data_IF_874336129637
#
_entry.id   IF_874336129637
#
_cell.length_a   1.000
_cell.length_b   1.000
_cell.length_c   1.000
_cell.angle_alpha   90.00
_cell.angle_beta   90.00
_cell.angle_gamma   90.00
#
_symmetry.space_group_name_H-M   'P 1'
#
loop_
_entity.id
_entity.type
_entity.pdbx_description
1 polymer ?
#
# COMPACT_ATOMS: atom_id res chain seq x y z
N UNK A 1 6.63 31.62 8.89
CA UNK A 1 5.62 30.98 8.82
C UNK A 1 4.94 30.41 10.55
N UNK A 2 3.91 31.53 10.92
CA UNK A 2 3.28 31.25 12.20
C UNK A 2 2.78 29.98 13.02
N UNK A 3 2.82 29.01 12.42
CA UNK A 3 2.77 27.59 13.01
C UNK A 3 1.36 27.09 13.24
N UNK A 4 0.48 28.56 12.69
CA UNK A 4 -1.52 28.16 12.93
C UNK A 4 -1.94 27.86 11.68
N UNK A 5 -2.41 26.54 12.11
CA UNK A 5 -3.24 26.28 11.10
C UNK A 5 -4.66 26.60 11.02
N UNK A 6 -4.99 27.19 10.20
CA UNK A 6 -6.65 27.83 9.56
C UNK A 6 -6.90 27.02 8.97
N UNK A 7 -8.35 26.20 9.61
CA UNK A 7 -9.30 25.96 8.77
C UNK A 7 -9.68 26.20 7.38
N UNK A 8 -10.14 26.38 6.09
CA UNK A 8 -10.56 26.54 5.33
C UNK A 8 -12.20 26.19 5.11
N UNK A 9 -13.22 27.21 5.16
CA UNK A 9 -14.10 26.65 4.88
C UNK A 9 -14.67 26.32 3.62
N UNK A 10 -13.68 26.33 2.33
CA UNK A 10 -14.24 25.84 1.40
C UNK A 10 -13.55 24.82 0.96
N UNK A 11 -14.24 23.56 0.75
CA UNK A 11 -13.87 22.52 0.11
C UNK A 11 -13.09 22.84 -1.27
N UNK A 12 -12.31 22.38 -1.68
CA UNK A 12 -11.54 22.64 -2.96
C UNK A 12 -11.86 21.54 -3.75
N UNK A 13 -12.14 19.96 -3.19
CA UNK A 13 -12.36 18.77 -4.02
C UNK A 13 -13.41 18.50 -2.85
N UNK A 14 -14.91 18.44 -3.58
CA UNK A 14 -16.03 17.46 -2.67
C UNK A 14 -16.10 16.10 -3.83
N UNK A 15 -17.03 15.60 -2.87
CA UNK A 15 -18.27 14.24 -3.60
C UNK A 15 -17.61 13.35 -4.04
N UNK A 16 -15.76 12.82 -3.08
CA UNK A 16 -15.48 11.72 -3.14
C UNK A 16 -15.97 10.87 -2.16
N UNK A 17 -15.95 9.19 -2.96
CA UNK A 17 -16.54 8.51 -2.33
C UNK A 17 -15.66 7.55 -1.28
N UNK A 18 -15.93 7.80 -0.23
CA UNK A 18 -14.73 7.02 0.82
C UNK A 18 -13.35 7.36 0.67
N UNK A 19 -12.60 8.51 0.36
CA UNK A 19 -11.55 8.30 -0.06
C UNK A 19 -10.55 7.96 1.05
N UNK A 20 -9.45 7.37 0.57
CA UNK A 20 -8.94 6.84 1.62
C UNK A 20 -6.95 6.80 1.03
N UNK A 21 -6.67 7.45 -0.12
CA UNK A 21 -5.45 8.15 -0.24
C UNK A 21 -5.84 9.12 -1.66
N UNK A 22 -4.41 10.14 -1.30
CA UNK A 22 -4.56 10.73 -1.72
C UNK A 22 -2.94 11.24 -2.01
N UNK A 23 -2.42 11.35 -3.76
CA UNK A 23 -1.48 11.32 -3.78
C UNK A 23 -1.07 12.49 -5.01
N UNK A 24 0.13 13.32 -4.93
CA UNK A 24 0.27 14.23 -5.82
C UNK A 24 0.69 13.81 -6.98
N UNK A 25 1.11 14.79 -8.40
CA UNK A 25 1.86 14.21 -9.21
C UNK A 25 0.86 15.10 -10.43
N UNK A 26 2.38 15.47 -11.33
CA UNK A 26 1.99 16.04 -12.13
C UNK A 26 1.44 15.45 -13.68
N UNK A 27 0.26 14.61 -13.35
CA UNK A 27 -0.60 13.93 -14.29
C UNK A 27 -0.45 14.28 -15.86
N UNK A 28 -0.55 15.41 -16.40
CA UNK A 28 -1.04 15.73 -17.50
C UNK A 28 0.08 16.00 -18.53
N UNK A 29 1.40 16.64 -17.35
CA UNK A 29 2.44 17.68 -17.95
C UNK A 29 1.90 18.89 -18.33
N UNK A 30 1.73 19.34 -17.22
CA UNK A 30 1.39 20.73 -17.45
C UNK A 30 1.81 21.76 -16.29
N UNK A 31 2.66 21.43 -15.64
CA UNK A 31 3.54 21.79 -14.88
C UNK A 31 2.94 22.32 -13.46
N UNK A 32 1.49 21.84 -13.15
CA UNK A 32 0.65 21.99 -11.89
C UNK A 32 0.74 20.39 -11.30
N UNK A 33 1.00 20.46 -10.10
CA UNK A 33 0.80 18.57 -9.38
C UNK A 33 -1.50 18.97 -9.28
N UNK A 34 -1.19 17.64 -9.44
CA UNK A 34 -2.53 17.15 -9.60
C UNK A 34 -2.95 16.17 -8.38
N UNK A 35 -4.64 15.86 -8.03
CA UNK A 35 -4.82 15.04 -6.99
C UNK A 35 -5.09 14.06 -7.72
N UNK A 36 -4.16 12.55 -7.46
CA UNK A 36 -4.63 11.28 -7.78
C UNK A 36 -5.39 10.72 -6.29
N UNK A 37 -6.97 10.32 -6.18
CA UNK A 37 -7.85 9.94 -5.57
C UNK A 37 -7.98 8.44 -5.77
N UNK A 38 -8.03 7.49 -4.30
CA UNK A 38 -8.35 6.19 -3.98
C UNK A 38 -9.38 6.66 -3.56
N UNK A 39 -10.66 6.36 -4.67
CA UNK A 39 -12.03 6.32 -3.85
C UNK A 39 -12.64 4.87 -3.42
N UNK A 40 -11.94 4.12 -2.33
CA UNK A 40 -12.75 2.90 -1.97
C UNK A 40 -13.78 2.63 -2.19
N UNK A 41 -15.01 3.34 -1.58
CA UNK A 41 -16.30 3.50 -1.82
C UNK A 41 -17.14 2.22 -0.94
N UNK A 42 -18.11 1.83 -1.44
CA UNK A 42 -18.80 0.49 -1.18
C UNK A 42 -19.24 -0.28 -2.17
N UNK A 43 -20.25 0.35 -2.81
CA UNK A 43 -20.75 0.06 -3.74
C UNK A 43 -20.74 1.10 -5.25
N UNK A 44 -20.39 2.23 -4.89
CA UNK A 44 -19.63 3.11 -5.54
C UNK A 44 -18.51 3.81 -5.45
N UNK A 45 -17.55 2.97 -6.04
CA UNK A 45 -16.03 3.98 -6.02
C UNK A 45 -15.61 4.27 -7.33
N UNK A 46 -13.96 4.79 -7.52
CA UNK A 46 -12.95 4.45 -8.29
C UNK A 46 -11.53 5.12 -7.75
N UNK A 47 -11.03 4.68 -9.14
CA UNK A 47 -9.77 5.88 -9.44
C UNK A 47 -10.33 6.87 -9.92
N UNK A 48 -9.69 7.83 -8.90
CA UNK A 48 -10.25 9.52 -9.85
C UNK A 48 -8.95 10.29 -9.93
N UNK A 49 -8.79 11.35 -10.76
CA UNK A 49 -8.09 12.05 -10.48
C UNK A 49 -8.44 13.78 -11.35
N UNK A 50 -8.03 14.16 -9.76
CA UNK A 50 -8.14 16.20 -10.37
C UNK A 50 -6.88 16.78 -10.96
N UNK A 51 -7.61 17.10 -11.99
CA UNK A 51 -6.58 18.09 -12.13
C UNK A 51 -6.96 19.39 -12.32
N UNK A 52 -5.22 19.77 -11.93
CA UNK A 52 -5.56 21.09 -11.64
C UNK A 52 -5.57 22.41 -12.34
N UNK A 53 -6.48 22.74 -12.61
CA UNK A 53 -6.95 23.99 -13.76
C UNK A 53 -6.12 24.91 -12.88
N UNK A 54 -5.35 25.76 -11.81
CA UNK A 54 -5.38 26.63 -11.51
C UNK A 54 -6.35 27.62 -10.62
N UNK A 55 -5.97 28.66 -9.94
CA UNK A 55 -6.88 29.22 -9.21
C UNK A 55 -8.03 28.60 -8.06
N UNK A 56 -7.36 27.66 -7.33
CA UNK A 56 -8.53 26.51 -6.77
C UNK A 56 -9.11 25.89 -7.71
N UNK A 57 -8.91 25.76 -9.03
CA UNK A 57 -10.19 25.05 -9.52
C UNK A 57 -9.76 23.74 -9.99
N UNK A 58 -10.59 22.50 -9.86
CA UNK A 58 -10.51 21.85 -10.33
C UNK A 58 -11.31 20.84 -11.07
N UNK A 59 -11.09 19.78 -12.10
CA UNK A 59 -11.55 18.60 -13.42
C UNK A 59 -11.11 17.70 -12.52
N UNK A 60 -13.01 16.61 -12.06
CA UNK A 60 -12.43 15.19 -12.17
C UNK A 60 -12.44 14.60 -13.38
N UNK A 61 -11.43 13.69 -13.85
CA UNK A 61 -11.57 12.43 -14.47
C UNK A 61 -11.67 11.15 -13.72
N UNK A 62 -12.60 10.24 -13.76
CA UNK A 62 -12.18 8.95 -13.32
C UNK A 62 -11.36 8.01 -14.38
N UNK A 63 -10.44 7.50 -14.19
CA UNK A 63 -9.71 6.28 -14.54
C UNK A 63 -10.08 4.84 -14.94
N UNK A 64 -10.61 4.74 -13.65
CA UNK A 64 -11.23 3.40 -13.14
C UNK A 64 -12.73 3.54 -12.66
N UNK A 65 -13.94 2.94 -12.72
CA UNK A 65 -14.91 3.22 -12.05
C UNK A 65 -15.61 2.17 -11.84
N UNK A 66 -14.55 1.88 -10.40
CA UNK A 66 -14.93 0.56 -9.60
C UNK A 66 -14.44 0.98 -8.56
N UNK A 67 -15.41 0.17 -7.39
CA UNK A 67 -14.96 0.42 -5.55
C UNK A 67 -13.84 -0.59 -5.81
N UNK A 68 -12.97 -0.09 -4.45
CA UNK A 68 -11.86 -0.64 -3.87
C UNK A 68 -10.48 0.11 -4.09
N UNK A 69 -10.25 0.91 -5.24
CA UNK A 69 -8.87 1.68 -4.82
C UNK A 69 -8.46 1.59 -3.31
N UNK A 70 -7.40 1.78 -3.09
CA UNK A 70 -6.50 1.43 -1.31
C UNK A 70 -5.55 2.28 -1.71
N UNK A 71 -4.67 1.65 -2.26
CA UNK A 71 -3.52 2.59 -2.46
C UNK A 71 -2.74 2.66 -3.95
N UNK A 72 -2.14 4.02 -4.45
CA UNK A 72 -1.19 4.26 -5.44
C UNK A 72 -0.07 4.94 -5.17
N UNK A 73 0.46 4.25 -6.36
CA UNK A 73 1.88 5.21 -6.62
C UNK A 73 2.11 5.98 -7.88
N UNK A 74 2.71 6.98 -8.23
CA UNK A 74 2.72 7.56 -9.25
C UNK A 74 4.50 7.45 -9.29
N UNK A 75 5.03 7.13 -10.50
CA UNK A 75 6.41 7.15 -10.66
C UNK A 75 6.42 7.01 -12.63
N UNK A 76 7.58 7.55 -12.83
CA UNK A 76 7.66 7.13 -14.39
C UNK A 76 8.24 5.33 -14.42
N UNK A 77 7.45 4.80 -14.82
CA UNK A 77 7.79 3.37 -14.98
C UNK A 77 8.65 2.60 -16.03
N UNK A 78 8.21 3.07 -17.51
CA UNK A 78 8.96 2.94 -18.47
C UNK A 78 10.09 3.97 -19.16
N UNK A 79 10.11 5.04 -18.14
CA UNK A 79 11.21 6.13 -18.17
C UNK A 79 11.07 6.80 -19.62
N UNK A 80 10.09 6.93 -19.72
CA UNK A 80 9.65 7.84 -20.85
C UNK A 80 9.38 9.32 -20.92
N UNK A 81 9.13 9.51 -19.38
CA UNK A 81 9.23 11.13 -18.76
C UNK A 81 7.52 11.57 -18.49
N UNK A 82 7.10 10.68 -18.68
CA UNK A 82 5.36 10.60 -18.18
C UNK A 82 5.50 10.03 -16.60
N UNK A 83 4.49 10.17 -15.54
CA UNK A 83 4.21 9.56 -14.47
C UNK A 83 2.93 8.62 -14.85
N UNK A 84 3.14 7.15 -14.77
CA UNK A 84 2.59 6.17 -14.53
C UNK A 84 1.85 6.29 -13.46
N UNK A 85 0.47 5.13 -13.34
CA UNK A 85 -0.03 4.89 -12.16
C UNK A 85 -0.14 3.21 -11.34
N UNK A 86 0.39 3.05 -10.88
CA UNK A 86 0.19 1.80 -10.00
C UNK A 86 -0.87 1.84 -8.79
N UNK A 87 -2.06 0.80 -8.96
CA UNK A 87 -2.96 0.97 -8.38
C UNK A 87 -3.60 -0.68 -7.72
N UNK A 88 -3.31 -0.84 -6.12
CA UNK A 88 -4.28 -1.94 -5.61
C UNK A 88 -5.90 -1.36 -5.44
N UNK A 89 -6.55 -2.58 -6.18
CA UNK A 89 -8.31 -2.59 -6.03
C UNK A 89 -8.59 -3.71 -4.86
N UNK A 90 -9.18 -3.24 -3.79
CA UNK A 90 -9.26 -4.56 -2.60
C UNK A 90 -10.83 -4.60 -2.48
N UNK A 91 -11.76 -4.30 -3.65
CA UNK A 91 -13.07 -4.73 -3.50
C UNK A 91 -13.59 -5.81 -4.82
N UNK A 92 -14.47 -6.42 -4.52
CA UNK A 92 -15.11 -7.24 -5.90
C UNK A 92 -13.86 -7.64 -6.68
N UNK A 93 -12.93 -6.81 -7.75
CA UNK A 93 -12.22 -6.83 -8.99
C UNK A 93 -10.87 -6.42 -8.25
N UNK A 94 -10.28 -7.66 -7.21
CA UNK A 94 -9.27 -7.38 -6.38
C UNK A 94 -8.16 -7.46 -6.97
N UNK A 95 -7.06 -6.79 -7.26
CA UNK A 95 -6.01 -6.57 -8.12
C UNK A 95 -4.77 -5.76 -7.89
N UNK A 96 -3.95 -5.89 -9.05
CA UNK A 96 -3.03 -4.54 -8.95
C UNK A 96 -2.79 -4.45 -10.08
N UNK A 97 -3.23 -3.15 -10.67
CA UNK A 97 -3.29 -2.31 -12.08
C UNK A 97 -2.33 -1.45 -12.73
N UNK A 98 -1.87 -0.99 -13.51
CA UNK A 98 -0.97 -0.13 -14.22
C UNK A 98 -1.52 0.60 -15.01
N UNK A 99 -1.24 1.74 -14.94
CA UNK A 99 -1.96 3.11 -15.67
C UNK A 99 -0.85 3.60 -16.40
N UNK A 100 -0.39 3.66 -17.82
CA UNK A 100 0.81 3.87 -18.43
C UNK A 100 -0.22 5.14 -19.20
N UNK A 101 0.54 6.45 -18.85
CA UNK A 101 0.84 7.86 -18.98
C UNK A 101 0.80 7.98 -20.52
N UNK A 102 0.41 8.32 -21.34
CA UNK A 102 0.27 8.38 -23.04
C UNK A 102 0.37 10.05 -23.36
N UNK A 103 0.16 10.67 -22.49
CA UNK A 103 0.83 12.23 -21.85
C UNK A 103 -1.35 12.96 -22.22
N UNK A 104 -1.19 13.77 -21.89
CA UNK A 104 -2.08 14.97 -21.95
C UNK A 104 -3.48 14.38 -21.26
N UNK A 105 -2.98 13.64 -19.84
CA UNK A 105 -4.31 13.17 -19.25
C UNK A 105 -4.80 11.86 -19.90
N UNK A 106 -4.34 11.24 -20.87
CA UNK A 106 -4.86 9.85 -21.33
C UNK A 106 -3.99 8.60 -20.49
N UNK A 107 -4.71 7.14 -20.63
CA UNK A 107 -3.97 6.21 -19.90
C UNK A 107 -4.61 4.80 -20.45
N UNK A 108 -3.38 4.04 -20.87
CA UNK A 108 -3.56 2.64 -20.87
C UNK A 108 -3.68 1.78 -20.20
N UNK A 109 -4.51 0.95 -19.66
CA UNK A 109 -4.69 0.34 -18.46
C UNK A 109 -4.30 -1.14 -18.92
N UNK A 110 -3.30 -1.72 -17.89
CA UNK A 110 -3.08 -3.22 -17.88
C UNK A 110 -3.51 -3.60 -16.47
N UNK A 111 -3.94 -4.89 -16.41
CA UNK A 111 -4.07 -6.16 -15.03
C UNK A 111 -2.92 -6.66 -14.98
N UNK A 112 -2.17 -6.13 -14.10
CA UNK A 112 -1.05 -6.82 -13.56
C UNK A 112 -0.92 -8.25 -12.90
N UNK A 113 -1.45 -7.44 -12.01
CA UNK A 113 -2.10 -9.19 -10.96
C UNK A 113 -3.19 -8.99 -10.52
N UNK A 114 -4.27 -10.42 -10.49
CA UNK A 114 -5.61 -10.70 -10.51
C UNK A 114 -5.51 -11.13 -8.89
N UNK A 115 -6.20 -11.23 -7.83
CA UNK A 115 -6.41 -11.62 -6.61
C UNK A 115 -8.34 -12.08 -6.52
N UNK A 116 -8.58 -13.38 -6.05
CA UNK A 116 -9.56 -13.97 -5.53
C UNK A 116 -10.40 -12.71 -4.13
N UNK A 117 -11.51 -12.19 -4.40
CA UNK A 117 -12.12 -11.52 -3.49
C UNK A 117 -12.08 -11.95 -2.00
N UNK A 118 -11.64 -13.52 -2.07
CA UNK A 118 -11.90 -13.71 -0.95
C UNK A 118 -10.07 -13.73 0.34
N UNK A 119 -9.41 -13.09 -0.59
CA UNK A 119 -7.67 -12.84 0.14
C UNK A 119 -8.15 -11.24 0.88
N UNK A 120 -8.77 -10.30 0.02
CA UNK A 120 -8.60 -9.23 1.35
C UNK A 120 -7.75 -8.71 1.56
N UNK A 121 -7.06 -8.38 0.22
CA UNK A 121 -5.92 -7.61 -0.01
C UNK A 121 -6.02 -6.08 0.48
N UNK A 122 -4.63 -5.58 1.27
CA UNK A 122 -4.77 -4.92 2.19
C UNK A 122 -3.42 -3.96 1.87
N UNK A 123 -2.56 -4.45 1.29
CA UNK A 123 -1.35 -3.21 1.02
C UNK A 123 -0.84 -3.53 -0.48
N UNK A 124 -0.02 -2.79 -0.84
CA UNK A 124 0.90 -3.35 -1.93
C UNK A 124 2.40 -2.25 -1.82
N UNK A 125 3.48 -2.38 -2.22
CA UNK A 125 4.77 -2.14 -2.76
C UNK A 125 5.56 -2.44 -3.41
N UNK A 126 5.72 -1.15 -4.18
CA UNK A 126 6.94 -1.23 -5.26
C UNK A 126 7.88 -1.57 -4.81
N UNK A 127 9.02 -2.35 -4.87
CA UNK A 127 10.32 -2.95 -4.48
C UNK A 127 11.23 -3.48 -6.00
N UNK A 128 12.28 -3.08 -5.60
CA UNK A 128 13.63 -3.22 -6.97
C UNK A 128 14.29 -5.18 -5.75
N UNK A 129 13.65 -6.21 -6.12
CA UNK A 129 14.57 -7.48 -4.94
C UNK A 129 15.70 -7.93 -5.94
N UNK A 130 15.74 -7.55 -6.92
CA UNK A 130 16.90 -8.41 -7.62
C UNK A 130 17.97 -7.33 -8.04
N UNK A 131 17.66 -5.79 -8.10
CA UNK A 131 18.65 -4.74 -8.61
C UNK A 131 18.55 -4.79 -10.37
N UNK A 132 17.60 -5.14 -10.62
CA UNK A 132 17.25 -5.34 -11.71
C UNK A 132 17.09 -4.31 -12.77
N UNK A 133 16.37 -3.19 -11.94
CA UNK A 133 15.88 -1.75 -12.52
C UNK A 133 14.49 -1.88 -13.28
N UNK A 134 13.98 -3.14 -12.52
CA UNK A 134 12.65 -3.30 -12.82
C UNK A 134 11.85 -3.18 -11.29
N UNK A 135 10.57 -2.54 -10.99
CA UNK A 135 9.78 -3.04 -9.52
C UNK A 135 9.47 -4.15 -9.57
N UNK A 136 8.96 -4.88 -8.54
CA UNK A 136 9.02 -6.17 -8.10
C UNK A 136 7.75 -5.29 -7.34
N UNK A 137 6.76 -6.43 -6.58
CA UNK A 137 5.48 -6.43 -5.98
C UNK A 137 5.56 -7.10 -4.51
N UNK A 138 5.59 -6.26 -3.52
CA UNK A 138 4.95 -6.78 -1.91
C UNK A 138 3.68 -6.43 -2.16
N UNK A 139 3.11 -7.74 -1.69
CA UNK A 139 1.33 -7.66 -1.39
C UNK A 139 1.17 -8.34 -0.04
N UNK A 140 0.39 -7.54 0.46
CA UNK A 140 -0.26 -8.29 2.05
C UNK A 140 -1.85 -8.49 1.10
N UNK A 141 -2.43 -9.46 2.12
CA UNK A 141 -3.95 -9.52 2.29
C UNK A 141 -4.14 -10.39 3.47
N UNK A 142 -5.27 -10.03 3.71
CA UNK A 142 -5.54 -10.17 5.35
C UNK A 142 -6.69 -9.46 6.00
N UNK A 143 -7.35 -8.84 5.20
CA UNK A 143 -8.70 -8.33 5.62
C UNK A 143 -10.26 -9.17 6.02
N UNK A 144 -10.57 -9.02 7.06
CA UNK A 144 -11.55 -9.95 7.74
C UNK A 144 -12.72 -9.18 8.03
N UNK A 145 -12.31 -7.96 7.81
CA UNK A 145 -13.66 -6.98 7.86
C UNK A 145 -14.82 -7.44 8.09
N UNK A 146 -15.25 -7.78 6.90
CA UNK A 146 -16.24 -8.28 6.11
C UNK A 146 -16.78 -9.76 6.60
N UNK A 147 -16.25 -10.51 7.04
CA UNK A 147 -16.98 -11.85 7.59
C UNK A 147 -16.46 -12.06 8.95
N UNK A 148 -16.87 -12.99 9.57
CA UNK A 148 -16.31 -13.27 11.26
C UNK A 148 -14.92 -13.60 10.67
N UNK A 149 -13.76 -13.79 11.70
CA UNK A 149 -12.24 -13.83 11.86
C UNK A 149 -12.31 -15.68 11.48
N UNK A 150 -12.03 -15.82 10.34
CA UNK A 150 -11.79 -17.13 10.14
C UNK A 150 -10.00 -16.87 9.43
N UNK A 151 -9.23 -18.16 10.33
CA UNK A 151 -8.00 -18.21 9.38
C UNK A 151 -8.34 -18.71 7.81
N UNK A 152 -7.42 -18.11 7.44
CA UNK A 152 -7.19 -18.40 5.77
C UNK A 152 -5.48 -18.45 5.62
N UNK A 153 -5.40 -19.66 4.95
CA UNK A 153 -3.77 -20.25 4.74
C UNK A 153 -2.97 -19.39 3.72
N UNK A 154 -3.81 -18.78 3.28
CA UNK A 154 -3.63 -17.62 1.86
C UNK A 154 -3.36 -16.19 2.69
N UNK A 155 -3.58 -15.86 3.77
CA UNK A 155 -3.05 -14.66 4.57
C UNK A 155 -1.50 -14.50 4.86
N UNK A 156 -0.95 -13.66 4.74
CA UNK A 156 0.33 -13.37 4.35
C UNK A 156 0.96 -12.19 3.58
N UNK A 157 2.22 -12.25 3.50
CA UNK A 157 3.05 -11.34 2.96
C UNK A 157 3.86 -12.45 1.42
N UNK A 158 3.56 -11.23 0.19
CA UNK A 158 3.61 -12.15 -1.30
C UNK A 158 4.63 -10.98 -1.73
N UNK A 159 5.61 -11.89 -2.77
CA UNK A 159 6.24 -10.98 -3.28
C UNK A 159 6.10 -11.70 -4.57
N UNK A 160 5.93 -10.62 -5.90
CA UNK A 160 5.45 -11.21 -7.14
C UNK A 160 7.16 -10.24 -8.19
N UNK A 161 7.55 -11.17 -8.61
CA UNK A 161 9.19 -10.77 -9.49
C UNK A 161 8.47 -9.97 -10.75
N UNK A 162 8.93 -9.26 -11.33
CA UNK A 162 8.60 -8.64 -12.44
C UNK A 162 9.59 -9.50 -13.63
N UNK A 163 9.61 -9.46 -14.33
CA UNK A 163 9.92 -10.58 -15.79
C UNK A 163 10.29 -9.35 -16.58
N UNK A 164 10.12 -7.89 -16.62
CA UNK A 164 10.55 -6.70 -17.09
C UNK A 164 9.66 -6.40 -17.89
N UNK A 165 8.74 -7.14 -17.69
CA UNK A 165 7.45 -6.96 -19.13
C UNK A 165 6.31 -6.96 -18.61
N UNK A 166 5.89 -6.46 -17.52
CA UNK A 166 4.46 -6.50 -16.60
C UNK A 166 4.27 -7.38 -16.08
N UNK A 167 4.76 -8.88 -16.28
CA UNK A 167 4.73 -10.00 -16.40
C UNK A 167 5.09 -10.86 -14.78
N UNK A 168 4.36 -10.61 -13.54
CA UNK A 168 4.27 -10.54 -12.42
C UNK A 168 4.64 -12.86 -12.13
N UNK A 169 5.33 -13.28 -11.24
CA UNK A 169 5.68 -14.42 -11.09
C UNK A 169 5.57 -14.51 -9.11
N UNK A 170 4.34 -15.06 -8.64
CA UNK A 170 5.26 -15.22 -6.85
C UNK A 170 6.31 -16.00 -6.65
N UNK A 171 7.27 -15.19 -6.57
CA UNK A 171 8.56 -15.94 -5.87
C UNK A 171 8.71 -16.58 -4.19
N UNK A 172 7.58 -16.02 -3.03
CA UNK A 172 7.77 -16.07 -2.15
C UNK A 172 6.09 -16.15 -1.07
N UNK A 173 6.68 -16.34 -0.70
CA UNK A 173 4.65 -16.15 0.55
C UNK A 173 5.12 -16.61 1.75
N UNK A 174 5.06 -15.88 2.86
CA UNK A 174 5.13 -15.77 4.14
C UNK A 174 3.63 -15.56 5.08
N UNK A 175 3.68 -16.76 5.32
CA UNK A 175 1.52 -16.74 6.43
C UNK A 175 1.89 -15.97 7.53
N UNK A 176 1.17 -14.98 7.31
CA UNK A 176 0.50 -14.64 8.50
C UNK A 176 -0.93 -14.11 8.81
N UNK A 177 -1.51 -14.81 9.85
CA UNK A 177 -2.95 -14.37 9.81
C UNK A 177 -3.22 -12.73 9.87
N UNK A 178 -3.98 -12.52 9.55
CA UNK A 178 -4.93 -10.92 9.28
C UNK A 178 -3.93 -9.86 8.57
N UNK A 179 -2.79 -10.19 7.73
CA UNK A 179 -1.57 -9.51 7.31
C UNK A 179 -2.63 -8.27 6.74
N UNK A 180 -1.73 -7.19 7.52
CA UNK A 180 -2.48 -5.98 6.93
C UNK A 180 -1.43 -4.69 6.02
N UNK A 181 0.00 -4.89 6.51
CA UNK A 181 0.85 -3.83 5.84
C UNK A 181 2.23 -4.62 5.60
N UNK A 182 2.84 -4.26 4.96
CA UNK A 182 4.40 -4.80 4.55
C UNK A 182 5.10 -3.54 3.84
N UNK A 183 6.39 -3.13 4.53
CA UNK A 183 7.25 -2.46 3.80
C UNK A 183 8.74 -3.20 3.64
N UNK A 184 8.91 -3.02 2.27
CA UNK A 184 10.73 -3.65 1.99
C UNK A 184 11.32 -2.25 2.12
N UNK A 185 12.57 -2.74 2.97
CA UNK A 185 13.93 -1.55 3.24
C UNK A 185 15.26 -2.88 3.42
N UNK A 186 16.37 -2.12 2.89
CA UNK A 186 17.19 -2.75 3.54
C UNK A 186 17.93 -1.92 4.86
N UNK A 187 16.88 -2.99 6.13
CA UNK A 187 16.94 -2.26 7.47
C UNK A 187 18.46 -3.00 8.59
N UNK A 188 18.71 -3.83 8.05
CA UNK A 188 20.43 -3.89 8.77
C UNK A 188 21.46 -3.67 7.81
N UNK A 189 21.49 -2.97 6.30
CA UNK A 189 22.46 -2.04 5.68
C UNK A 189 23.50 -3.61 5.04
N UNK A 190 23.08 -4.65 4.82
CA UNK A 190 23.68 -5.68 4.44
C UNK A 190 23.45 -5.62 2.63
N UNK A 191 22.35 -4.76 2.06
CA UNK A 191 22.58 -4.12 0.81
C UNK A 191 21.06 -5.39 0.24
N UNK A 192 20.53 -6.39 1.08
CA UNK A 192 19.38 -7.02 0.67
C UNK A 192 18.01 -6.37 1.12
N UNK A 193 17.15 -6.33 0.35
CA UNK A 193 15.69 -5.95 0.76
C UNK A 193 15.19 -6.91 1.99
N UNK A 194 14.70 -5.94 3.35
CA UNK A 194 13.78 -7.33 4.39
C UNK A 194 12.35 -6.61 4.11
N UNK A 195 11.90 -7.10 4.76
CA UNK A 195 10.32 -6.79 4.77
C UNK A 195 9.81 -6.72 6.18
N UNK A 196 9.57 -5.69 6.56
CA UNK A 196 8.58 -5.25 8.08
C UNK A 196 7.13 -5.38 7.66
N UNK A 197 6.29 -6.11 8.60
CA UNK A 197 5.20 -6.51 8.06
C UNK A 197 4.18 -6.23 9.71
N UNK A 198 3.10 -5.76 9.20
CA UNK A 198 1.71 -5.58 10.52
C UNK A 198 0.65 -6.61 10.44
N UNK A 199 0.01 -6.74 11.34
CA UNK A 199 -1.46 -7.79 11.28
C UNK A 199 -2.09 -6.94 12.14
N UNK A 200 -3.31 -6.79 11.26
CA UNK A 200 -4.58 -6.10 12.40
C UNK A 200 -5.70 -7.10 12.89
N UNK A 201 -5.87 -8.04 12.21
CA UNK A 201 -6.39 -9.37 12.35
C UNK A 201 -5.79 -10.46 12.96
N UNK A 202 -4.76 -10.52 13.72
CA UNK A 202 -3.47 -11.21 13.58
C UNK A 202 -4.20 -12.10 14.93
N UNK A 203 -4.08 -13.46 15.10
CA UNK A 203 -4.51 -14.86 16.32
C UNK A 203 -3.95 -14.47 17.34
N UNK A 204 -4.57 -13.18 18.00
CA UNK A 204 -3.68 -12.93 18.99
C UNK A 204 -4.44 -13.50 20.32
N UNK A 205 -4.87 -14.53 20.58
CA UNK A 205 -5.24 -15.56 22.08
C UNK A 205 -3.83 -16.76 21.44
N UNK A 206 -3.41 -16.56 20.20
CA UNK A 206 -2.29 -18.09 20.05
C UNK A 206 -0.89 -17.23 19.75
N UNK A 207 -1.12 -16.65 18.79
CA UNK A 207 -0.07 -15.78 17.91
C UNK A 207 0.41 -14.39 17.92
N UNK A 208 0.07 -13.87 19.14
CA UNK A 208 0.13 -12.23 19.21
C UNK A 208 1.34 -11.96 18.54
N UNK A 209 2.44 -12.24 18.64
CA UNK A 209 3.62 -12.09 18.17
C UNK A 209 3.67 -11.65 16.49
N UNK A 210 2.33 -12.10 15.79
CA UNK A 210 1.85 -11.84 14.39
C UNK A 210 1.39 -10.65 14.25
N UNK A 211 1.11 -10.00 15.42
CA UNK A 211 1.21 -8.13 15.51
C UNK A 211 2.11 -7.64 14.55
N UNK A 212 3.61 -7.97 15.40
CA UNK A 212 4.88 -7.31 14.33
C UNK A 212 5.54 -8.59 13.60
N UNK A 213 5.66 -8.64 12.71
CA UNK A 213 6.87 -9.56 11.93
C UNK A 213 8.32 -8.60 11.01
N UNK A 214 9.43 -8.86 11.44
CA UNK A 214 10.24 -8.70 10.79
C UNK A 214 10.95 -9.80 9.93
N UNK A 215 11.27 -10.13 8.44
CA UNK A 215 11.32 -11.05 7.56
C UNK A 215 13.05 -10.12 7.29
N UNK A 216 14.10 -10.94 7.87
CA UNK A 216 15.43 -10.87 7.91
C UNK A 216 15.77 -11.77 6.46
N UNK A 217 16.16 -10.77 5.31
CA UNK A 217 16.28 -12.18 3.89
C UNK A 217 18.60 -11.88 4.30
N UNK A 218 18.30 -12.98 4.44
CA UNK A 218 19.54 -13.28 4.27
C UNK A 218 20.41 -14.20 2.91
N UNK A 219 19.67 -13.04 1.81
CA UNK A 219 19.96 -13.54 0.48
C UNK A 219 19.07 -14.28 -0.42
N UNK A 220 19.27 -14.07 -1.42
CA UNK A 220 18.21 -15.60 -2.19
C UNK A 220 16.59 -15.43 -1.74
N UNK A 221 15.94 -14.85 -1.03
CA UNK A 221 15.30 -14.93 -0.65
C UNK A 221 14.70 -16.01 0.55
N UNK A 222 16.04 -16.07 1.09
CA UNK A 222 16.28 -17.02 2.47
C UNK A 222 15.28 -16.05 3.65
N UNK A 223 14.37 -15.88 4.15
CA UNK A 223 14.01 -14.90 4.90
C UNK A 223 14.01 -15.38 6.32
N UNK A 224 14.29 -14.86 7.09
CA UNK A 224 14.26 -15.73 8.48
C UNK A 224 13.16 -14.40 9.48
N UNK A 225 12.15 -14.90 9.45
CA UNK A 225 11.06 -14.03 10.80
C UNK A 225 11.95 -13.88 12.09
N UNK A 226 11.27 -12.52 12.41
CA UNK A 226 11.61 -11.74 13.94
C UNK A 226 10.43 -11.25 14.15
N UNK A 227 10.67 -11.32 15.61
CA UNK A 227 9.25 -10.09 16.12
C UNK A 227 10.10 -9.40 17.63
N UNK A 228 9.14 -8.85 18.57
CA UNK A 228 9.70 -7.79 19.59
C UNK A 228 8.71 -8.22 20.58
N UNK A 229 8.78 -8.35 21.85
CA UNK A 229 7.91 -8.25 23.07
C UNK A 229 6.78 -7.92 22.89
N UNK A 230 7.11 -6.23 22.64
CA UNK A 230 5.56 -5.41 22.40
C UNK A 230 4.98 -5.47 21.13
N UNK A 231 5.23 -6.13 20.06
CA UNK A 231 4.12 -6.58 18.74
C UNK A 231 3.08 -6.73 19.40
N UNK A 232 3.00 -7.36 20.83
CA UNK A 232 1.73 -8.13 21.04
C UNK A 232 0.56 -6.75 21.84
N UNK A 233 1.46 -5.66 22.30
CA UNK A 233 0.87 -4.28 23.05
C UNK A 233 -0.16 -3.63 22.01
N UNK A 234 -0.09 -3.85 20.64
CA UNK A 234 -0.93 -3.33 20.11
C UNK A 234 -1.51 -4.10 18.92
N UNK A 235 -2.51 -3.05 18.37
CA UNK A 235 -3.74 -3.69 17.30
C UNK A 235 -3.02 -2.96 16.04
N UNK A 236 -1.90 -2.90 15.46
CA UNK A 236 -0.95 -1.99 14.46
C UNK A 236 -1.54 -2.25 13.71
N UNK A 237 -2.56 -1.02 12.56
CA UNK A 237 -3.00 -0.70 11.96
C UNK A 237 -1.91 0.24 10.47
N UNK A 238 -1.48 1.19 11.48
CA UNK A 238 -0.35 1.47 10.68
C UNK A 238 0.76 1.59 10.47
N UNK A 239 2.23 1.66 9.50
CA UNK A 239 3.16 1.61 9.66
C UNK A 239 4.04 2.07 9.03
N UNK A 240 5.08 2.69 9.23
CA UNK A 240 5.79 3.66 8.36
C UNK A 240 7.43 3.33 8.32
N UNK A 241 8.23 3.70 7.55
CA UNK A 241 10.09 3.93 7.81
C UNK A 241 10.82 4.83 7.19
N UNK A 242 11.74 5.40 7.93
CA UNK A 242 12.67 6.61 7.85
C UNK A 242 13.44 6.56 8.20
N UNK A 243 14.19 7.38 8.65
CA UNK A 243 15.27 7.79 9.57
C UNK A 243 14.58 8.84 10.10
N UNK A 244 14.48 8.61 11.31
CA UNK A 244 13.39 9.59 11.97
C UNK A 244 14.15 10.35 13.07
N UNK A 245 15.45 9.48 13.72
CA UNK A 245 16.37 10.31 14.50
C UNK A 245 17.73 11.23 13.96
N UNK A 246 18.05 10.50 12.46
CA UNK A 246 19.18 11.39 12.11
C UNK A 246 20.32 10.13 12.12
N UNK A 247 20.27 9.48 12.50
CA UNK A 247 21.08 8.78 12.38
C UNK A 247 21.72 7.59 11.82
N UNK A 248 21.37 8.16 10.10
CA UNK A 248 21.39 6.87 9.34
C UNK A 248 20.97 5.79 8.99
N UNK A 249 20.41 5.24 9.87
CA UNK A 249 19.44 4.06 9.76
C UNK A 249 17.86 3.87 9.44
N UNK A 250 17.40 3.19 9.16
CA UNK A 250 15.89 3.34 8.73
C UNK A 250 15.74 3.01 10.20
N UNK A 251 14.31 3.73 10.80
CA UNK A 251 13.29 3.32 12.04
C UNK A 251 12.35 3.14 11.32
N UNK A 252 11.61 2.37 12.29
CA UNK A 252 9.61 2.42 11.76
C UNK A 252 9.17 3.09 13.38
N UNK A 253 8.64 3.27 12.63
CA UNK A 253 6.99 3.92 13.17
C UNK A 253 5.85 3.03 12.87
N UNK A 254 5.19 2.66 13.94
CA UNK A 254 3.89 1.75 14.49
C UNK A 254 2.64 2.73 14.61
N UNK A 255 1.54 2.69 14.32
CA UNK A 255 0.48 3.43 14.40
C UNK A 255 -0.49 2.14 15.36
N UNK A 256 -1.01 2.23 16.73
CA UNK A 256 -1.99 1.47 16.97
C UNK A 256 -3.40 2.54 16.60
N UNK A 257 -3.89 1.03 16.43
CA UNK A 257 -5.65 1.23 16.58
C UNK A 257 -5.95 1.57 18.21
N UNK A 258 -6.96 2.70 18.33
CA UNK A 258 -7.69 3.74 19.25
C UNK A 258 -8.36 2.67 20.45
N UNK A 259 -8.63 1.44 19.92
CA UNK A 259 -9.10 0.62 20.99
C UNK A 259 -8.60 -0.60 22.17
N UNK A 260 -6.83 0.09 21.42
CA UNK A 260 -5.81 -0.96 22.27
C UNK A 260 -6.34 -2.37 21.80
N UNK A 261 -5.03 -3.05 22.72
CA UNK A 261 -6.15 -4.81 22.29
C UNK A 261 -7.00 -5.02 22.80
N UNK A 262 -7.78 -5.53 22.07
CA UNK A 262 -9.11 -6.22 22.59
C UNK A 262 -8.96 -7.12 24.04
N UNK A 263 -10.33 -6.78 24.78
CA UNK A 263 -10.15 -8.44 25.88
C UNK A 263 -9.62 -9.44 25.31
N UNK A 264 -9.27 -10.05 24.59
CA UNK A 264 -8.97 -11.23 23.83
C UNK A 264 -7.16 -11.21 23.98
N UNK A 265 -6.88 -10.08 24.09
CA UNK A 265 -4.96 -9.92 23.89
C UNK A 265 -4.62 -9.40 24.89
N UNK A 266 -5.44 -9.35 26.20
CA UNK A 266 -5.11 -8.87 27.79
C UNK A 266 -5.10 -10.11 28.57
N UNK A 267 -5.75 -11.72 28.05
CA UNK A 267 -5.61 -12.26 29.07
C UNK A 267 -4.90 -13.39 29.03
#
# INVERSE_FOLDING_TARGET
ATGKMEKDSIALIDSLKRPVQLTTADLNNDGRDDYLACEFGYLTGALSWMENLGNNKFQRHILRNVPGAIKAYVQDYNHDGLPDIWVLFAQGEEGVFLFINKGNGDFDQEEVLRFPPSYGSSYFELADFNKDGYPDIVYTCGDNADYSPVLKPYHGVYIFMNDKTNHFKQKYFYPINGCYKAIARDFDGDGDLDIATISFFAQYSKQPQEGFVYLKNNGNFDFEPYSFAEAKMGRWLTMDAGDYDGDGTTDLILGNFSIGPTKEVSA
#
